data_IF_626116452071
#
_entry.id   IF_626116452071
#
_cell.length_a   1.000
_cell.length_b   1.000
_cell.length_c   1.000
_cell.angle_alpha   90.00
_cell.angle_beta   90.00
_cell.angle_gamma   90.00
#
_symmetry.space_group_name_H-M   'P 1'
#
loop_
_entity.id
_entity.type
_entity.pdbx_description
1 polymer ?
#
# COMPACT_ATOMS: atom_id res chain seq x y z
N UNK A 1 37.78 22.04 -52.25
CA UNK A 1 36.60 21.66 -51.66
C UNK A 1 36.80 21.59 -50.30
N UNK A 2 36.04 22.29 -49.34
CA UNK A 2 36.55 21.73 -48.53
C UNK A 2 35.19 21.47 -47.70
N UNK A 3 34.69 21.03 -47.21
CA UNK A 3 33.62 19.99 -46.63
C UNK A 3 33.09 20.39 -45.34
N UNK A 4 32.31 21.68 -44.67
CA UNK A 4 32.23 21.94 -43.57
C UNK A 4 31.26 20.50 -43.09
N UNK A 5 31.57 19.97 -41.70
CA UNK A 5 30.72 18.79 -41.46
C UNK A 5 30.25 19.89 -39.59
N UNK A 6 29.36 20.01 -39.81
CA UNK A 6 28.68 21.02 -38.90
C UNK A 6 27.61 19.17 -37.94
N UNK A 7 28.55 19.44 -36.85
CA UNK A 7 28.26 18.60 -35.46
C UNK A 7 26.98 19.20 -35.10
N UNK A 8 26.17 18.38 -35.17
CA UNK A 8 24.76 18.71 -34.32
C UNK A 8 24.92 18.01 -32.97
N UNK A 9 25.47 18.62 -32.18
CA UNK A 9 25.02 18.33 -30.48
C UNK A 9 23.40 18.14 -30.41
N UNK A 10 23.06 16.80 -30.03
CA UNK A 10 22.26 16.81 -29.54
C UNK A 10 21.44 17.10 -27.78
N UNK A 11 21.37 18.06 -27.05
CA UNK A 11 21.46 18.03 -25.70
C UNK A 11 20.35 17.62 -25.55
N UNK A 12 20.36 16.10 -24.78
CA UNK A 12 19.48 15.39 -24.34
C UNK A 12 19.33 16.14 -22.72
N UNK A 13 18.17 17.21 -22.82
CA UNK A 13 17.71 17.84 -21.15
C UNK A 13 16.75 16.41 -20.96
N UNK A 14 17.53 16.10 -19.81
CA UNK A 14 16.98 14.93 -18.75
C UNK A 14 16.37 15.72 -18.07
N UNK A 15 14.95 15.64 -18.22
CA UNK A 15 14.11 16.22 -17.43
C UNK A 15 14.21 15.54 -16.13
N UNK A 16 14.43 15.88 -14.92
CA UNK A 16 14.63 14.85 -13.81
C UNK A 16 12.88 15.54 -13.40
N UNK A 17 11.86 14.51 -13.93
CA UNK A 17 10.45 15.07 -13.16
C UNK A 17 10.36 14.23 -11.58
N UNK A 18 10.07 14.84 -10.86
CA UNK A 18 10.07 14.73 -9.34
C UNK A 18 8.45 13.98 -9.33
N UNK A 19 8.61 12.46 -9.62
CA UNK A 19 7.59 11.85 -9.12
C UNK A 19 7.76 11.54 -8.14
N UNK A 20 6.47 10.63 -7.52
CA UNK A 20 6.65 10.23 -6.26
C UNK A 20 7.19 9.17 -6.22
N UNK A 21 8.11 9.31 -4.87
CA UNK A 21 9.34 8.07 -5.22
C UNK A 21 8.18 6.93 -4.14
N UNK A 22 7.79 5.59 -5.35
CA UNK A 22 7.32 4.72 -4.77
C UNK A 22 8.42 3.60 -4.71
N UNK A 23 8.12 3.52 -2.73
CA UNK A 23 9.28 2.28 -2.64
C UNK A 23 8.09 1.14 -2.47
N UNK A 24 7.22 0.69 -2.60
CA UNK A 24 5.92 -0.40 -2.71
C UNK A 24 5.12 -0.09 -2.99
N UNK A 25 4.51 -0.83 -4.11
CA UNK A 25 3.24 -1.11 -4.26
C UNK A 25 3.17 -2.65 -5.08
N UNK A 26 2.35 -3.84 -4.31
CA UNK A 26 2.81 -4.54 -4.47
C UNK A 26 1.11 -5.34 -3.92
N UNK A 27 0.70 -6.35 -4.72
CA UNK A 27 -0.51 -7.08 -4.44
C UNK A 27 -0.61 -8.45 -4.81
N UNK A 28 -0.72 -9.08 -3.54
CA UNK A 28 -0.87 -10.59 -2.65
C UNK A 28 -2.65 -11.01 -3.14
N UNK A 29 -2.97 -12.04 -3.75
CA UNK A 29 -3.75 -13.08 -3.84
C UNK A 29 -4.49 -13.89 -2.84
N UNK A 30 -5.51 -13.64 -2.03
CA UNK A 30 -5.80 -14.95 -1.24
C UNK A 30 -6.41 -16.00 -1.68
N UNK A 31 -5.53 -17.39 -2.18
CA UNK A 31 -6.71 -18.54 -2.45
C UNK A 31 -7.66 -18.73 -2.12
N UNK A 32 -8.45 -19.46 -3.26
CA UNK A 32 -10.10 -19.55 -3.09
C UNK A 32 -10.63 -18.59 -2.48
N UNK A 33 -10.34 -17.18 -2.69
CA UNK A 33 -11.02 -15.68 -1.65
C UNK A 33 -11.17 -16.01 -0.64
N UNK A 34 -10.22 -16.47 0.41
CA UNK A 34 -10.09 -16.61 1.62
C UNK A 34 -8.84 -16.21 2.89
N UNK A 35 -9.03 -15.43 3.56
CA UNK A 35 -7.88 -15.19 3.88
C UNK A 35 -7.45 -15.20 5.37
N UNK A 36 -6.70 -16.51 5.70
CA UNK A 36 -6.30 -17.57 7.06
C UNK A 36 -5.88 -16.60 7.87
N UNK A 37 -6.54 -16.75 9.01
CA UNK A 37 -6.35 -15.81 10.26
C UNK A 37 -4.73 -16.18 10.79
N UNK A 38 -4.15 -17.14 10.53
CA UNK A 38 -2.65 -17.41 10.97
C UNK A 38 -1.77 -17.81 9.90
N UNK A 39 -2.17 -16.70 8.42
CA UNK A 39 -1.31 -16.74 7.60
C UNK A 39 -1.16 -15.60 6.90
N UNK A 40 -0.36 -14.54 7.86
CA UNK A 40 0.33 -12.79 7.39
C UNK A 40 0.37 -13.24 6.09
N UNK A 41 0.27 -11.86 5.46
CA UNK A 41 1.15 -11.77 3.95
C UNK A 41 2.17 -11.27 4.36
N UNK A 42 3.44 -10.93 3.21
CA UNK A 42 4.53 -10.91 3.86
C UNK A 42 5.11 -9.89 2.67
N UNK A 43 5.73 -8.92 3.11
CA UNK A 43 5.94 -7.73 2.08
C UNK A 43 7.19 -7.42 2.50
N UNK A 44 8.38 -7.45 1.35
CA UNK A 44 9.87 -6.79 1.83
C UNK A 44 10.00 -5.86 0.79
N UNK A 45 10.86 -4.42 1.14
CA UNK A 45 10.71 -3.18 0.69
C UNK A 45 12.18 -2.64 1.19
N UNK A 46 12.77 -1.87 0.21
CA UNK A 46 13.82 -1.23 0.85
C UNK A 46 13.81 0.07 1.58
N UNK A 47 14.29 0.53 2.49
CA UNK A 47 14.34 2.17 2.86
C UNK A 47 15.63 2.76 2.68
N UNK A 48 15.69 3.59 1.71
CA UNK A 48 17.09 4.09 1.06
C UNK A 48 16.98 5.77 1.54
N UNK A 49 16.62 6.40 2.38
CA UNK A 49 16.30 7.44 2.80
C UNK A 49 15.38 7.52 4.33
N UNK A 50 15.76 7.55 5.49
CA UNK A 50 14.87 7.10 6.77
C UNK A 50 14.75 8.74 7.47
N UNK A 51 15.03 9.62 6.74
CA UNK A 51 15.12 10.81 7.29
C UNK A 51 13.51 11.86 6.57
N UNK A 52 12.96 10.80 5.17
CA UNK A 52 11.97 11.05 4.45
C UNK A 52 10.16 10.55 5.52
N UNK A 53 9.46 11.27 5.28
CA UNK A 53 7.77 10.72 5.35
C UNK A 53 7.40 10.09 4.30
N UNK A 54 6.90 8.91 4.70
CA UNK A 54 6.09 7.91 3.99
C UNK A 54 4.65 7.58 4.44
N UNK A 55 3.88 7.60 3.20
CA UNK A 55 2.42 7.10 3.29
C UNK A 55 2.45 5.83 3.61
N UNK A 56 1.52 5.40 4.45
CA UNK A 56 1.13 3.56 4.08
C UNK A 56 -0.31 3.49 4.06
N UNK A 57 -0.51 2.94 2.70
CA UNK A 57 -2.25 2.58 2.62
C UNK A 57 -2.24 1.26 2.05
N UNK A 58 -3.12 0.82 2.88
CA UNK A 58 -3.68 -0.58 2.45
C UNK A 58 -5.11 -0.77 1.66
N UNK A 59 -5.19 -1.83 0.55
CA UNK A 59 -5.81 -1.88 -0.20
C UNK A 59 -6.66 -3.36 -0.10
N UNK A 60 -7.79 -3.54 -0.12
CA UNK A 60 -8.37 -4.81 -0.25
C UNK A 60 -9.46 -4.88 -1.24
N UNK A 61 -9.41 -6.33 -2.00
CA UNK A 61 -10.50 -6.71 -3.08
C UNK A 61 -11.33 -7.21 -2.02
N UNK A 62 -12.71 -6.82 -2.27
CA UNK A 62 -13.58 -7.95 -1.30
C UNK A 62 -15.16 -7.66 -1.93
N UNK A 63 -15.70 -9.26 -1.23
CA UNK A 63 -17.19 -9.11 -1.93
C UNK A 63 -17.88 -8.98 -1.10
N UNK A 64 -20.19 -9.50 -0.97
CA UNK A 64 -20.48 -8.99 0.25
C UNK A 64 -20.36 -10.24 1.01
N UNK A 65 -20.08 -11.28 1.14
CA UNK A 65 -19.77 -11.89 1.83
C UNK A 65 -19.08 -11.12 3.50
N UNK A 66 -17.91 -10.63 3.08
CA UNK A 66 -17.03 -9.98 3.86
C UNK A 66 -17.26 -8.28 4.21
N UNK A 67 -18.40 -7.91 3.48
CA UNK A 67 -18.56 -6.28 3.43
C UNK A 67 -20.20 -6.27 4.37
N UNK A 68 -20.62 -7.36 4.87
CA UNK A 68 -21.61 -7.50 6.14
C UNK A 68 -20.98 -6.98 7.51
N UNK A 69 -19.52 -7.04 7.65
CA UNK A 69 -18.71 -6.03 8.93
C UNK A 69 -18.32 -4.43 8.41
N UNK A 70 -18.53 -3.94 9.33
CA UNK A 70 -18.85 -2.28 9.18
C UNK A 70 -16.76 -2.05 8.91
N UNK A 71 -16.32 -3.11 10.07
CA UNK A 71 -14.69 -2.67 9.35
C UNK A 71 -14.10 -4.50 9.53
N UNK A 72 -13.19 -4.14 8.78
CA UNK A 72 -11.84 -5.21 8.60
C UNK A 72 -10.68 -4.51 9.69
N UNK A 73 -10.36 -5.56 11.04
CA UNK A 73 -9.75 -5.42 11.40
C UNK A 73 -8.19 -5.90 11.07
N UNK A 74 -7.16 -5.32 11.40
CA UNK A 74 -5.64 -6.17 10.41
C UNK A 74 -4.64 -5.75 12.10
N UNK A 75 -3.37 -7.04 11.53
CA UNK A 75 -2.53 -7.01 12.72
C UNK A 75 -1.30 -6.48 12.13
N UNK A 76 -0.62 -5.67 12.25
CA UNK A 76 0.83 -5.36 11.43
C UNK A 76 1.58 -5.30 12.28
N UNK A 77 2.98 -6.59 11.68
CA UNK A 77 4.07 -6.58 12.23
C UNK A 77 4.70 -6.02 11.02
N UNK A 78 6.25 -5.11 11.62
CA UNK A 78 7.47 -4.28 10.61
C UNK A 78 8.55 -4.77 11.56
N UNK A 79 9.16 -5.33 10.58
CA UNK A 79 10.29 -6.03 11.23
C UNK A 79 11.00 -5.06 10.31
N UNK A 80 12.42 -4.48 11.38
CA UNK A 80 13.94 -3.63 10.36
C UNK A 80 14.59 -4.57 10.52
N UNK A 81 15.51 -3.59 9.66
CA UNK A 81 17.40 -4.55 9.11
C UNK A 81 17.63 -4.54 9.99
N UNK A 82 17.81 -4.18 11.41
CA UNK A 82 18.63 -4.01 12.61
C UNK A 82 17.82 -5.13 13.54
N UNK A 83 16.87 -6.17 13.17
CA UNK A 83 16.14 -6.78 14.21
C UNK A 83 14.89 -6.41 14.99
N UNK A 84 14.34 -5.16 15.19
CA UNK A 84 13.34 -4.86 15.75
C UNK A 84 12.12 -4.61 14.93
N UNK A 85 11.05 -5.38 15.89
CA UNK A 85 10.10 -5.52 15.79
C UNK A 85 9.13 -4.64 16.20
N UNK A 86 8.11 -4.16 15.43
CA UNK A 86 7.22 -3.21 15.76
C UNK A 86 5.81 -3.85 15.36
N UNK A 87 5.17 -3.68 16.23
CA UNK A 87 3.66 -3.79 16.39
C UNK A 87 2.64 -3.18 15.85
N UNK A 88 1.58 -3.64 15.51
CA UNK A 88 0.29 -2.33 15.62
C UNK A 88 -0.98 -2.55 14.64
N UNK A 89 -2.03 -2.53 15.07
CA UNK A 89 -3.44 -2.98 14.68
C UNK A 89 -3.80 -1.78 13.85
N UNK A 90 -4.24 -2.05 12.89
CA UNK A 90 -4.95 -1.11 11.51
C UNK A 90 -6.23 -1.97 11.14
N UNK A 91 -6.94 -0.72 10.49
CA UNK A 91 -8.70 -0.86 10.58
C UNK A 91 -8.72 -0.58 8.97
N UNK A 92 -9.74 -1.35 8.21
CA UNK A 92 -9.81 -1.07 6.99
C UNK A 92 -11.73 -0.42 7.22
N UNK A 93 -12.15 0.53 6.81
CA UNK A 93 -13.17 0.68 6.97
C UNK A 93 -14.56 0.47 5.62
N UNK A 94 -15.06 -0.51 6.09
CA UNK A 94 -15.94 -1.19 4.59
C UNK A 94 -17.04 -0.57 4.87
N UNK A 95 -17.77 -0.06 5.79
CA UNK A 95 -18.69 1.26 6.08
C UNK A 95 -18.43 2.52 6.15
N UNK A 96 -19.51 3.36 5.96
CA UNK A 96 -19.44 4.73 6.51
C UNK A 96 -20.59 5.15 6.15
N UNK A 97 -21.59 5.92 7.51
CA UNK A 97 -23.00 6.40 7.81
C UNK A 97 -23.45 5.06 7.03
N UNK A 98 -23.69 3.90 7.55
CA UNK A 98 -24.27 2.78 7.32
C UNK A 98 -24.53 2.36 5.76
N UNK A 99 -23.31 3.25 4.65
CA UNK A 99 -23.24 2.43 3.47
C UNK A 99 -21.85 2.10 3.31
N UNK A 100 -22.02 1.27 1.94
CA UNK A 100 -20.35 0.86 1.58
C UNK A 100 -19.36 1.71 1.09
N UNK A 101 -18.18 1.52 1.49
CA UNK A 101 -17.14 2.76 1.04
C UNK A 101 -17.31 1.03 0.01
N UNK A 102 -15.78 2.64 -0.83
CA UNK A 102 -15.14 1.43 -1.96
C UNK A 102 -16.24 2.02 -3.44
N UNK A 103 -15.18 1.06 -4.32
CA UNK A 103 -15.73 1.76 -5.83
C UNK A 103 -15.60 -0.11 -6.06
N UNK A 104 -16.63 -0.20 -6.92
CA UNK A 104 -16.92 -1.44 -7.11
C UNK A 104 -15.95 -1.75 -8.41
N UNK A 105 -14.94 -3.08 -8.65
CA UNK A 105 -13.90 -3.12 -9.32
C UNK A 105 -14.35 -3.38 -10.74
N UNK A 106 -13.59 -2.54 -11.91
CA UNK A 106 -14.08 -2.19 -12.76
C UNK A 106 -13.63 -3.84 -13.23
N UNK A 107 -14.89 -4.25 -14.25
CA UNK A 107 -14.89 -5.15 -15.27
C UNK A 107 -15.08 -6.66 -14.13
N UNK A 108 -15.35 -6.47 -13.24
CA UNK A 108 -16.04 -7.70 -12.17
C UNK A 108 -17.35 -7.19 -11.41
N UNK A 109 -18.08 -6.37 -12.03
CA UNK A 109 -19.53 -5.58 -11.46
C UNK A 109 -20.37 -6.65 -11.31
N UNK A 110 -20.44 -7.78 -11.85
CA UNK A 110 -21.13 -8.84 -11.85
C UNK A 110 -20.99 -9.82 -10.73
N UNK A 111 -19.55 -9.65 -10.26
CA UNK A 111 -19.08 -9.95 -8.91
C UNK A 111 -19.80 -9.36 -7.97
N UNK A 112 -20.19 -8.33 -7.73
CA UNK A 112 -20.16 -7.40 -7.01
C UNK A 112 -19.17 -6.89 -6.23
N UNK A 113 -17.80 -6.96 -6.89
CA UNK A 113 -15.94 -6.91 -5.85
C UNK A 113 -16.04 -5.77 -5.98
N UNK A 114 -15.41 -5.29 -4.37
CA UNK A 114 -15.35 -3.84 -3.98
C UNK A 114 -13.90 -3.50 -3.89
N UNK A 115 -13.01 -2.36 -4.18
CA UNK A 115 -12.05 -1.97 -3.86
C UNK A 115 -11.74 -1.11 -2.94
N UNK A 116 -11.53 -1.17 -1.43
CA UNK A 116 -11.18 -0.56 -0.24
C UNK A 116 -10.06 -0.06 0.20
N UNK A 117 -9.81 1.04 -0.34
CA UNK A 117 -8.86 1.50 -0.22
C UNK A 117 -8.67 2.54 1.34
N UNK A 118 -7.45 2.41 2.70
CA UNK A 118 -7.59 2.78 3.32
C UNK A 118 -6.39 3.67 3.52
N UNK A 119 -5.98 4.51 4.09
CA UNK A 119 -4.60 5.42 4.55
C UNK A 119 -4.77 4.76 6.11
N UNK A 120 -3.59 4.12 6.27
CA UNK A 120 -2.84 3.70 7.39
C UNK A 120 -1.88 4.50 7.80
N UNK A 121 -0.93 5.37 7.58
CA UNK A 121 -0.50 6.26 7.87
C UNK A 121 0.07 7.04 7.04
N UNK A 122 -0.43 8.03 7.44
CA UNK A 122 -0.60 9.31 6.78
C UNK A 122 1.19 9.95 6.37
N UNK A 123 1.77 9.93 7.44
CA UNK A 123 2.94 10.14 7.81
C UNK A 123 3.78 9.20 8.74
N UNK A 124 4.86 8.36 8.17
CA UNK A 124 5.44 7.32 8.94
C UNK A 124 6.90 7.57 8.35
N UNK A 125 7.61 7.28 10.10
CA UNK A 125 9.16 7.56 9.85
C UNK A 125 9.84 5.95 9.96
N UNK A 126 10.57 5.66 8.77
CA UNK A 126 11.69 4.29 9.37
C UNK A 126 12.85 5.06 10.12
N UNK A 127 13.21 4.02 11.05
CA UNK A 127 14.58 4.16 11.69
C UNK A 127 15.70 4.57 11.40
N UNK A 128 15.46 3.43 10.39
CA UNK A 128 17.17 3.02 9.68
C UNK A 128 17.49 3.04 7.87
N UNK A 129 17.78 3.12 7.18
CA UNK A 129 17.58 2.54 6.09
C UNK A 129 18.31 1.38 5.54
N UNK A 130 17.39 0.44 4.79
CA UNK A 130 17.98 -0.98 4.28
C UNK A 130 16.63 -1.64 4.08
N UNK A 131 16.73 -3.33 4.46
CA UNK A 131 15.23 -4.25 4.15
C UNK A 131 14.60 -4.41 5.11
N UNK A 132 13.22 -3.75 5.11
CA UNK A 132 12.07 -4.12 6.00
C UNK A 132 11.01 -5.35 5.37
N UNK A 133 10.89 -6.02 6.22
CA UNK A 133 9.52 -6.36 6.22
C UNK A 133 7.99 -6.43 6.76
N UNK A 134 7.33 -6.15 6.12
CA UNK A 134 5.91 -5.76 7.00
C UNK A 134 5.03 -7.18 7.02
N UNK A 135 4.22 -7.79 8.05
CA UNK A 135 3.43 -8.77 7.32
C UNK A 135 2.14 -8.16 8.53
N UNK A 136 1.26 -8.37 7.48
CA UNK A 136 -0.19 -8.09 8.06
C UNK A 136 -0.97 -9.43 7.57
N UNK A 137 -1.60 -9.30 8.58
CA UNK A 137 -2.49 -10.49 9.04
C UNK A 137 -4.01 -9.87 9.25
N UNK A 138 -5.01 -11.00 8.96
CA UNK A 138 -6.49 -10.59 9.20
C UNK A 138 -6.60 -10.90 10.94
N UNK A 139 -7.49 -9.80 11.87
CA UNK A 139 -7.59 -9.68 12.83
C UNK A 139 -9.12 -10.20 13.72
N UNK A 140 -9.93 -10.69 12.91
CA UNK A 140 -11.35 -11.23 12.71
C UNK A 140 -11.40 -12.17 13.87
N UNK A 141 -12.14 -12.49 14.49
CA UNK A 141 -12.79 -13.70 15.28
C UNK A 141 -12.91 -15.39 14.05
N UNK A 142 -13.04 -14.74 13.34
CA UNK A 142 -13.01 -16.20 11.95
C UNK A 142 -11.51 -16.43 11.72
N UNK A 143 -11.82 -17.81 11.97
CA UNK A 143 -10.05 -18.71 11.54
C UNK A 143 -10.12 -18.26 9.86
N UNK A 144 -11.25 -18.49 8.75
CA UNK A 144 -11.04 -18.34 7.41
C UNK A 144 -12.37 -17.42 7.50
N UNK A 145 -11.20 -15.88 6.50
CA UNK A 145 -12.21 -15.11 6.63
C UNK A 145 -12.40 -15.00 4.97
N UNK A 146 -13.88 -15.69 4.53
CA UNK A 146 -14.34 -15.56 2.74
C UNK A 146 -14.78 -14.33 2.84
N UNK A 147 -14.66 -13.97 1.52
CA UNK A 147 -14.79 -12.79 0.41
C UNK A 147 -13.92 -11.85 1.03
N UNK A 148 -12.66 -12.16 0.85
CA UNK A 148 -11.22 -11.71 0.13
C UNK A 148 -10.52 -12.00 -0.52
N UNK A 149 -10.21 -11.24 -1.62
CA UNK A 149 -9.68 -11.56 -2.80
C UNK A 149 -8.58 -11.14 -2.75
N UNK A 150 -7.84 -9.86 -2.19
CA UNK A 150 -6.59 -9.13 -2.11
C UNK A 150 -6.14 -8.64 -1.37
N UNK A 151 -4.99 -8.04 -0.60
CA UNK A 151 -4.42 -7.11 -0.12
C UNK A 151 -2.80 -6.91 -1.00
N UNK A 152 -2.97 -4.94 -1.11
CA UNK A 152 -2.22 -4.32 -1.77
C UNK A 152 -1.64 -3.66 -0.72
N UNK A 153 -0.38 -3.69 -0.76
CA UNK A 153 0.32 -2.44 0.14
C UNK A 153 1.24 -1.76 -0.78
N UNK A 154 0.55 0.01 -0.22
CA UNK A 154 1.24 0.77 -1.37
C UNK A 154 1.74 2.16 -0.10
N UNK A 155 3.27 1.95 -0.26
CA UNK A 155 4.27 2.92 0.28
C UNK A 155 5.12 3.99 -0.52
N UNK A 156 4.56 5.35 -0.43
CA UNK A 156 4.72 6.09 -1.21
C UNK A 156 5.98 7.42 -0.35
N UNK A 157 6.52 7.52 -0.54
CA UNK A 157 7.23 9.02 0.04
C UNK A 157 6.18 9.95 -0.05
N UNK A 158 6.29 10.94 1.04
CA UNK A 158 5.34 11.93 1.10
C UNK A 158 5.66 13.16 1.18
N UNK A 159 5.50 14.54 1.01
CA UNK A 159 6.04 15.57 1.45
C UNK A 159 5.20 16.39 2.24
N UNK A 160 5.84 16.78 3.53
CA UNK A 160 5.13 17.61 4.71
C UNK A 160 5.11 19.05 3.90
N UNK A 161 3.86 19.43 3.48
CA UNK A 161 3.28 20.64 2.89
C UNK A 161 3.31 22.01 4.50
N UNK A 162 4.29 22.04 5.07
CA UNK A 162 4.45 22.92 6.70
C UNK A 162 3.13 23.96 6.08
N UNK A 163 3.07 25.13 5.15
CA UNK A 163 2.26 25.57 4.60
C UNK A 163 0.89 25.32 5.38
N UNK A 164 0.77 24.64 4.60
CA UNK A 164 -1.04 24.15 4.98
C UNK A 164 -1.21 24.00 6.70
N UNK A 165 -0.65 24.13 7.38
CA UNK A 165 -0.74 23.87 8.96
C UNK A 165 -0.44 25.34 9.59
N UNK A 166 -0.23 26.28 8.96
CA UNK A 166 -0.65 27.58 9.37
C UNK A 166 -1.79 28.47 8.99
#
# INVERSE_FOLDING_TARGET
MRGFFLGFSLLILLTACGGKKVLLDEERHFENNVWQRFSPESFEFNVDNADNFYRIDFEVVVDSALMRKPQLPLTVNLYSPNGERRMFYAYINLKENGRWKGKMLKGREKQGLRVMRQNIKPFFTFNSTGTYRMEIGQATSQYDLEGAYSLRLDIERTEVDYKSLE
#
